data_IF_168995731880
#
_entry.id   IF_168995731880
#
_cell.length_a   1.000
_cell.length_b   1.000
_cell.length_c   1.000
_cell.angle_alpha   90.00
_cell.angle_beta   90.00
_cell.angle_gamma   90.00
#
_symmetry.space_group_name_H-M   'P 1'
#
loop_
_entity.id
_entity.type
_entity.pdbx_description
1 polymer ?
#
# COMPACT_ATOMS: atom_id res chain seq x y z
N UNK A 1 -18.56 2.26 14.80
CA UNK A 1 -17.55 1.30 14.96
C UNK A 1 -16.62 2.17 14.11
N UNK A 2 -15.33 3.18 14.57
CA UNK A 2 -14.65 3.73 13.30
C UNK A 2 -13.52 3.12 13.41
N UNK A 3 -13.18 2.32 12.13
CA UNK A 3 -11.52 2.00 12.21
C UNK A 3 -11.14 2.83 11.39
N UNK A 4 -9.78 3.35 12.90
CA UNK A 4 -8.08 3.83 12.39
C UNK A 4 -7.60 3.29 11.19
N UNK A 5 -8.10 3.51 10.10
CA UNK A 5 -7.72 3.28 8.85
C UNK A 5 -6.38 3.48 8.34
N UNK A 6 -5.28 2.97 8.64
CA UNK A 6 -4.30 3.56 8.04
C UNK A 6 -3.96 3.16 6.37
N UNK A 7 -4.02 4.21 5.41
CA UNK A 7 -4.32 4.55 4.35
C UNK A 7 -3.23 4.48 3.36
N UNK A 8 -2.05 4.22 3.62
CA UNK A 8 -0.78 4.55 3.10
C UNK A 8 0.55 4.18 3.56
N UNK A 9 1.33 2.84 2.71
CA UNK A 9 2.50 2.29 3.10
C UNK A 9 3.58 3.15 2.66
N UNK A 10 4.48 3.13 3.72
CA UNK A 10 5.51 3.53 3.24
C UNK A 10 6.73 2.37 3.26
N UNK A 11 7.31 2.45 1.77
CA UNK A 11 7.59 0.92 1.80
C UNK A 11 9.40 1.55 0.70
N UNK A 12 10.46 1.61 1.80
CA UNK A 12 11.68 1.23 1.13
C UNK A 12 11.66 0.86 -0.26
N UNK A 13 12.96 1.52 -1.01
CA UNK A 13 13.42 1.47 -2.49
C UNK A 13 14.85 1.72 -2.42
N UNK A 14 15.61 0.70 -2.85
CA UNK A 14 17.18 0.39 -3.05
C UNK A 14 17.78 -0.33 -4.27
N UNK A 15 18.85 0.24 -4.47
CA UNK A 15 18.98 -0.36 -6.04
C UNK A 15 17.82 -0.87 -6.87
N UNK A 16 16.78 0.27 -7.49
CA UNK A 16 15.61 0.09 -8.51
C UNK A 16 14.83 -1.24 -7.77
N UNK A 17 14.59 -1.56 -6.37
CA UNK A 17 14.11 -2.33 -5.93
C UNK A 17 13.07 -2.24 -4.43
N UNK A 18 11.95 -2.44 -4.36
CA UNK A 18 11.21 -2.45 -2.92
C UNK A 18 12.06 -3.21 -2.51
N UNK A 19 12.64 -3.03 -1.43
CA UNK A 19 12.45 -3.69 0.01
C UNK A 19 11.73 -4.61 0.89
N UNK A 20 11.30 -5.42 0.25
CA UNK A 20 10.27 -6.21 0.81
C UNK A 20 11.09 -7.26 1.43
N UNK A 21 10.75 -8.28 2.50
CA UNK A 21 11.20 -9.27 2.91
C UNK A 21 10.44 -10.59 2.09
N UNK A 22 10.82 -12.00 1.93
CA UNK A 22 10.44 -13.04 1.35
C UNK A 22 9.09 -13.24 1.63
N UNK A 23 8.28 -13.01 2.71
CA UNK A 23 6.75 -12.64 2.68
C UNK A 23 6.10 -11.53 2.93
N UNK A 24 6.42 -10.54 2.62
CA UNK A 24 6.00 -9.11 2.38
C UNK A 24 5.36 -9.08 1.26
N UNK A 25 3.83 -8.67 1.19
CA UNK A 25 3.15 -8.18 -0.01
C UNK A 25 1.86 -7.13 0.34
N UNK A 26 2.09 -6.03 -0.55
CA UNK A 26 1.33 -5.02 -0.30
C UNK A 26 -0.48 -5.27 -1.00
N UNK A 27 -1.48 -4.95 -0.24
CA UNK A 27 -2.68 -5.99 -0.40
C UNK A 27 -3.08 -4.26 -0.23
N UNK A 28 -4.50 -4.35 -1.75
CA UNK A 28 -5.50 -3.25 -1.25
C UNK A 28 -6.39 -4.22 -0.77
N UNK A 29 -6.78 -4.29 0.83
CA UNK A 29 -8.50 -4.38 1.29
C UNK A 29 -9.20 -3.86 1.30
N UNK A 30 -10.48 -4.13 0.82
CA UNK A 30 -11.97 -3.55 0.61
C UNK A 30 -12.69 -4.59 1.69
N UNK A 31 -13.19 -3.45 3.01
CA UNK A 31 -14.19 -3.97 3.99
C UNK A 31 -15.86 -3.83 3.91
N UNK A 32 -16.12 -3.22 2.56
CA UNK A 32 -17.27 -2.94 2.11
C UNK A 32 -17.94 -4.48 1.30
N UNK A 33 -18.94 -4.65 1.36
CA UNK A 33 -19.71 -5.79 0.26
C UNK A 33 -20.03 -5.22 -1.42
N UNK A 34 -20.30 -4.00 -1.26
CA UNK A 34 -20.42 -3.37 -2.98
C UNK A 34 -19.24 -3.02 -3.18
N UNK A 35 -19.47 -3.21 -4.78
CA UNK A 35 -17.82 -2.91 -5.17
C UNK A 35 -17.61 -1.64 -5.24
N UNK A 36 -16.74 -1.31 -4.88
CA UNK A 36 -16.02 0.49 -5.18
C UNK A 36 -15.25 0.30 -6.23
N UNK A 37 -14.90 1.69 -7.26
CA UNK A 37 -13.70 1.31 -7.74
C UNK A 37 -12.18 2.25 -6.76
N UNK A 38 -11.39 1.49 -6.84
CA UNK A 38 -10.23 2.40 -6.06
C UNK A 38 -9.13 3.03 -7.09
N UNK A 39 -8.70 4.16 -6.36
CA UNK A 39 -7.45 4.71 -7.17
C UNK A 39 -6.43 5.00 -6.14
N UNK A 40 -5.26 4.21 -6.30
CA UNK A 40 -4.22 4.17 -5.80
C UNK A 40 -3.06 4.91 -6.51
N UNK A 41 -2.45 5.94 -5.49
CA UNK A 41 -1.37 6.91 -5.84
C UNK A 41 -0.02 6.37 -5.52
N UNK A 42 1.00 6.25 -6.20
CA UNK A 42 2.10 5.57 -5.70
C UNK A 42 3.12 7.28 -6.01
N UNK A 43 3.44 7.81 -4.68
CA UNK A 43 4.31 8.81 -4.91
C UNK A 43 6.13 8.04 -4.58
N UNK A 44 7.24 8.21 -5.20
CA UNK A 44 8.50 7.80 -4.58
C UNK A 44 9.52 9.08 -4.83
N UNK A 45 10.16 9.02 -4.14
CA UNK A 45 11.26 10.20 -3.70
C UNK A 45 12.00 9.49 -3.40
N UNK A 46 13.04 10.49 -3.87
CA UNK A 46 14.95 9.84 -4.00
C UNK A 46 15.64 10.31 -4.69
N UNK A 47 16.82 10.24 -4.46
CA UNK A 47 18.38 10.24 -5.27
C UNK A 47 18.61 9.32 -6.32
#
# INVERSE_FOLDING_TARGET
RTALTHTSEHIPIARGRLLLGTWQGIYIWEHREHRHQRELVVHVMGC
#
